data_IF_224617611486
#
_entry.id   IF_224617611486
#
_cell.length_a   1.000
_cell.length_b   1.000
_cell.length_c   1.000
_cell.angle_alpha   90.00
_cell.angle_beta   90.00
_cell.angle_gamma   90.00
#
_symmetry.space_group_name_H-M   'P 1'
#
loop_
_entity.id
_entity.type
_entity.pdbx_description
1 polymer ?
#
# COMPACT_ATOMS: atom_id res chain seq x y z
N UNK A 1 34.18 -9.34 -24.55
CA UNK A 1 33.47 -8.78 -23.07
C UNK A 1 32.58 -7.55 -24.34
N UNK A 2 30.97 -8.13 -23.73
CA UNK A 2 29.88 -7.08 -24.16
C UNK A 2 29.06 -6.18 -22.90
N UNK A 3 29.30 -4.85 -23.02
CA UNK A 3 28.82 -4.00 -21.79
C UNK A 3 27.50 -3.90 -21.88
N UNK A 4 26.64 -4.31 -20.92
CA UNK A 4 25.20 -3.89 -21.05
C UNK A 4 25.13 -2.99 -20.70
N UNK A 5 24.82 -1.51 -21.60
CA UNK A 5 24.02 -0.48 -21.46
C UNK A 5 22.76 -0.46 -20.89
N UNK A 6 22.56 -0.41 -18.93
CA UNK A 6 21.10 -0.67 -18.95
C UNK A 6 20.42 0.99 -19.16
N UNK A 7 19.53 0.91 -20.45
CA UNK A 7 18.79 1.32 -20.52
C UNK A 7 17.97 2.21 -19.01
N UNK A 8 18.14 3.44 -18.94
CA UNK A 8 17.05 4.36 -18.06
C UNK A 8 15.39 3.91 -18.49
N UNK A 9 15.04 2.93 -17.95
CA UNK A 9 13.24 2.41 -18.26
C UNK A 9 12.36 3.88 -17.96
N UNK A 10 11.81 4.23 -18.67
CA UNK A 10 10.96 4.98 -18.39
C UNK A 10 9.57 4.06 -17.30
N UNK A 11 9.26 4.36 -16.45
CA UNK A 11 8.10 3.95 -15.52
C UNK A 11 7.07 2.97 -16.60
N UNK A 12 6.85 1.68 -16.38
CA UNK A 12 5.84 1.48 -17.16
C UNK A 12 4.37 1.70 -16.13
N UNK A 13 3.19 2.07 -17.30
CA UNK A 13 1.93 2.45 -17.15
C UNK A 13 1.20 1.79 -15.96
N UNK A 14 2.07 0.65 -15.80
CA UNK A 14 1.40 -0.95 -14.61
C UNK A 14 1.66 0.05 -13.60
N UNK A 15 2.39 1.03 -12.95
CA UNK A 15 2.54 1.33 -11.37
C UNK A 15 1.39 2.17 -11.17
N UNK A 16 0.84 2.86 -11.96
CA UNK A 16 -0.45 3.72 -12.10
C UNK A 16 -1.85 2.19 -11.36
N UNK A 17 -1.59 2.23 -12.17
CA UNK A 17 -3.01 0.45 -12.39
C UNK A 17 -2.39 0.04 -10.70
N UNK A 18 -1.55 -0.31 -10.66
CA UNK A 18 -1.40 -1.05 -9.13
C UNK A 18 -1.74 -0.04 -8.28
N UNK A 19 -1.21 0.94 -8.20
CA UNK A 19 -1.63 2.09 -7.06
C UNK A 19 -3.10 2.76 -7.17
N UNK A 20 -3.53 2.54 -7.87
CA UNK A 20 -5.24 3.02 -8.01
C UNK A 20 -6.13 1.35 -7.66
N UNK A 21 -5.58 0.45 -7.99
CA UNK A 21 -6.23 -1.04 -7.24
C UNK A 21 -5.81 -0.70 -5.89
N UNK A 22 -4.72 -0.70 -5.22
CA UNK A 22 -4.21 -0.11 -3.79
C UNK A 22 -5.19 0.59 -3.32
N UNK A 23 -5.44 1.87 -3.90
CA UNK A 23 -6.34 2.66 -2.90
C UNK A 23 -7.87 2.30 -3.08
N UNK A 24 -8.37 1.51 -3.80
CA UNK A 24 -9.69 0.72 -3.90
C UNK A 24 -9.68 0.13 -2.95
N UNK A 25 -8.48 -0.96 -3.09
CA UNK A 25 -9.02 -1.64 -2.11
C UNK A 25 -9.05 -1.25 -0.36
N UNK A 26 -8.41 -0.29 -0.08
CA UNK A 26 -7.90 0.50 0.97
C UNK A 26 -9.12 0.73 1.58
N UNK A 27 -9.80 1.86 0.47
CA UNK A 27 -11.30 2.22 0.38
C UNK A 27 -12.35 1.59 1.03
N UNK A 28 -12.48 -0.14 0.34
CA UNK A 28 -13.03 -0.98 0.24
C UNK A 28 -12.95 -1.14 2.10
N UNK A 29 -11.97 -1.32 2.96
CA UNK A 29 -11.80 -1.32 4.11
C UNK A 29 -12.03 -0.39 5.07
N UNK A 30 -11.78 0.58 4.67
CA UNK A 30 -12.35 1.72 5.15
C UNK A 30 -14.21 2.05 5.22
N UNK A 31 -14.31 1.81 4.19
CA UNK A 31 -16.14 1.83 3.94
C UNK A 31 -17.18 0.57 5.29
N UNK A 32 -16.30 -0.50 4.95
CA UNK A 32 -16.34 -1.90 5.44
C UNK A 32 -16.63 -1.75 7.16
N UNK A 33 -15.27 -1.03 7.69
CA UNK A 33 -15.31 -1.02 8.63
C UNK A 33 -15.43 0.27 9.21
N UNK A 34 -16.17 1.45 8.37
CA UNK A 34 -16.56 2.62 8.99
C UNK A 34 -15.24 3.48 9.99
N UNK A 35 -13.66 2.78 9.36
CA UNK A 35 -13.05 3.67 9.89
C UNK A 35 -11.82 3.58 8.73
N UNK A 36 -11.26 5.02 9.36
CA UNK A 36 -10.37 5.55 8.09
C UNK A 36 -8.97 4.47 8.54
N UNK A 37 -7.95 4.63 7.23
CA UNK A 37 -7.00 3.85 7.58
C UNK A 37 -5.55 4.27 8.50
N UNK A 38 -6.01 5.92 8.21
CA UNK A 38 -4.85 6.28 9.28
C UNK A 38 -5.42 5.77 11.11
N UNK A 39 -6.87 6.01 11.64
CA UNK A 39 -7.03 5.15 12.31
C UNK A 39 -6.96 3.53 12.77
N UNK A 40 -7.52 2.78 11.73
CA UNK A 40 -6.75 2.03 11.90
C UNK A 40 -5.55 1.24 12.58
N UNK A 41 -4.29 1.90 11.10
CA UNK A 41 -3.14 1.71 11.71
C UNK A 41 -2.97 2.42 13.42
N UNK A 42 -3.34 3.62 13.27
CA UNK A 42 -3.15 3.99 14.81
C UNK A 42 -3.77 2.96 16.25
N UNK A 43 -4.63 2.35 15.88
CA UNK A 43 -5.25 1.37 16.78
C UNK A 43 -4.22 -0.39 16.74
N UNK A 44 -4.17 -0.59 15.40
CA UNK A 44 -2.46 -1.66 15.42
C UNK A 44 -1.66 -1.46 16.37
N UNK A 45 -1.17 -0.46 16.18
CA UNK A 45 0.30 0.37 16.94
C UNK A 45 -0.38 0.01 18.29
N UNK A 46 -1.45 -0.22 18.78
CA UNK A 46 -1.87 0.02 20.43
C UNK A 46 -2.34 -1.39 20.76
N UNK A 47 -2.60 -2.44 19.79
CA UNK A 47 -2.92 -3.41 19.56
C UNK A 47 -4.07 -3.51 20.19
N UNK A 48 -4.96 -3.17 19.69
CA UNK A 48 -6.43 -2.54 19.52
C UNK A 48 -7.61 -3.93 18.79
N UNK A 49 -6.87 -4.35 18.06
CA UNK A 49 -7.71 -5.12 16.96
C UNK A 49 -7.11 -6.05 17.08
N UNK A 50 -7.88 -7.45 16.89
CA UNK A 50 -7.78 -8.39 16.38
C UNK A 50 -6.67 -8.97 15.23
N UNK A 51 -6.27 -10.15 15.46
CA UNK A 51 -5.61 -10.91 14.27
C UNK A 51 -6.24 -11.70 13.43
N UNK A 52 -7.60 -10.99 13.32
CA UNK A 52 -8.29 -11.51 11.86
C UNK A 52 -7.91 -10.92 10.61
N UNK A 53 -8.12 -11.96 9.75
CA UNK A 53 -7.96 -12.21 7.87
C UNK A 53 -7.86 -10.85 7.60
N UNK A 54 -9.52 -9.67 7.59
CA UNK A 54 -9.55 -8.48 7.48
C UNK A 54 -8.37 -7.97 7.80
N UNK A 55 -7.85 -7.72 8.87
CA UNK A 55 -7.21 -6.82 9.60
C UNK A 55 -5.62 -6.78 8.88
N UNK A 56 -4.96 -8.33 8.65
CA UNK A 56 -4.02 -8.87 8.44
C UNK A 56 -4.10 -8.27 7.03
N UNK A 57 -4.73 -8.37 6.17
CA UNK A 57 -4.85 -8.33 4.78
C UNK A 57 -4.77 -6.37 4.77
N UNK A 58 -5.61 -5.42 5.67
CA UNK A 58 -5.62 -4.51 5.64
C UNK A 58 -4.25 -3.73 5.65
N UNK A 59 -3.58 -4.19 7.31
CA UNK A 59 -2.20 -3.72 7.03
C UNK A 59 -1.33 -4.15 6.20
N UNK A 60 -1.18 -5.49 5.66
CA UNK A 60 -0.19 -5.32 4.54
C UNK A 60 -0.60 -4.71 3.35
N UNK A 61 -1.81 -4.30 3.33
CA UNK A 61 -2.24 -3.26 2.10
C UNK A 61 -1.82 -1.71 2.13
N UNK A 62 -1.92 -1.29 3.25
CA UNK A 62 -1.56 -0.04 3.74
C UNK A 62 -0.35 0.11 3.84
N UNK A 63 0.49 -0.95 4.50
CA UNK A 63 2.23 -0.16 4.55
C UNK A 63 2.81 -0.77 3.31
N UNK A 64 2.43 -1.51 2.24
CA UNK A 64 2.69 -1.59 0.81
C UNK A 64 2.53 -0.03 -0.22
N UNK A 65 1.32 0.69 0.26
CA UNK A 65 0.83 2.29 -0.14
C UNK A 65 1.74 2.90 0.36
N UNK A 66 1.98 2.96 1.55
CA UNK A 66 3.19 3.87 2.44
C UNK A 66 4.68 3.87 1.86
N UNK A 67 4.56 2.46 1.52
CA UNK A 67 6.56 2.44 1.01
C UNK A 67 6.75 2.80 -0.39
N UNK A 68 5.72 2.73 -1.06
CA UNK A 68 5.27 2.87 -3.01
C UNK A 68 5.09 4.62 -2.69
N UNK A 69 4.13 5.11 -1.68
CA UNK A 69 4.28 6.59 -1.80
C UNK A 69 5.49 7.40 -1.11
N UNK A 70 5.92 6.87 -0.36
CA UNK A 70 7.15 7.73 0.59
C UNK A 70 8.43 7.62 0.02
N UNK A 71 8.63 6.25 -1.07
CA UNK A 71 9.48 6.20 -1.83
C UNK A 71 9.70 7.40 -2.89
N UNK A 72 8.91 8.06 -3.37
CA UNK A 72 8.99 9.61 -4.16
C UNK A 72 9.56 10.56 -3.62
N UNK A 73 9.73 10.55 -2.05
CA UNK A 73 10.54 11.89 -1.87
C UNK A 73 11.96 11.81 -1.64
N UNK A 74 12.51 11.00 -2.02
CA UNK A 74 14.09 10.71 -2.14
C UNK A 74 14.68 11.07 -3.59
#
# INVERSE_FOLDING_TARGET
>A
MRTATRKKTAKPKIQHVGMTGLKRELSAFEKRYKMPTSVFLQKVEKGELDESKDFIDWLGLAEIYQHITLSKSK
#
